data_IF_898332154895
#
_entry.id   IF_898332154895
#
_cell.length_a   1.000
_cell.length_b   1.000
_cell.length_c   1.000
_cell.angle_alpha   90.00
_cell.angle_beta   90.00
_cell.angle_gamma   90.00
#
_symmetry.space_group_name_H-M   'P 1'
#
loop_
_entity.id
_entity.type
_entity.pdbx_description
1 polymer ?
#
# COMPACT_ATOMS: atom_id res chain seq x y z
N UNK A 1 -12.60 -4.21 -25.83
CA UNK A 1 -11.47 -4.47 -26.57
C UNK A 1 -9.69 -3.89 -26.66
N UNK A 2 -8.81 -4.45 -25.79
CA UNK A 2 -8.15 -3.03 -24.94
C UNK A 2 -7.30 -2.59 -26.06
N UNK A 3 -7.49 -0.79 -25.93
CA UNK A 3 -7.17 -0.04 -26.95
C UNK A 3 -5.81 0.38 -26.93
N UNK A 4 -5.61 0.68 -25.44
CA UNK A 4 -4.00 1.30 -24.95
C UNK A 4 -3.49 0.08 -24.00
N UNK A 5 -3.00 -0.85 -24.44
CA UNK A 5 -1.80 -1.39 -22.98
C UNK A 5 -1.50 -0.52 -21.97
N UNK A 6 -0.85 0.32 -22.58
CA UNK A 6 0.27 1.44 -22.00
C UNK A 6 -1.05 2.17 -20.34
N UNK A 7 -1.73 2.68 -21.15
CA UNK A 7 -2.77 3.22 -19.72
C UNK A 7 -3.33 2.55 -19.30
N UNK A 8 -3.52 1.12 -19.42
CA UNK A 8 -3.98 -0.20 -18.28
C UNK A 8 -3.06 -0.06 -17.46
N UNK A 9 -2.46 -0.32 -17.99
CA UNK A 9 -0.56 -1.13 -16.57
C UNK A 9 -0.45 0.57 -16.39
N UNK A 10 -0.58 1.73 -16.53
CA UNK A 10 -0.17 2.68 -16.26
C UNK A 10 -1.51 2.61 -14.93
N UNK A 11 -2.86 2.50 -15.03
CA UNK A 11 -3.85 2.85 -14.17
C UNK A 11 -3.44 1.99 -12.90
N UNK A 12 -3.19 0.22 -13.77
CA UNK A 12 -3.00 -0.48 -12.48
C UNK A 12 -1.82 -0.18 -11.53
N UNK A 13 -1.24 -0.16 -12.31
CA UNK A 13 0.39 0.87 -11.34
C UNK A 13 -0.28 1.88 -9.50
N UNK A 14 -0.94 2.81 -10.48
CA UNK A 14 -1.52 4.16 -9.62
C UNK A 14 -1.92 2.87 -8.56
N UNK A 15 -3.36 2.28 -8.88
CA UNK A 15 -4.24 1.70 -8.06
C UNK A 15 -3.49 0.47 -6.97
N UNK A 16 -2.50 0.01 -7.54
CA UNK A 16 -1.39 -0.74 -6.58
C UNK A 16 -1.09 0.39 -5.45
N UNK A 17 -0.24 1.46 -5.80
CA UNK A 17 -0.09 2.36 -5.63
C UNK A 17 -0.47 2.87 -4.14
N UNK A 18 -1.60 3.43 -4.48
CA UNK A 18 -2.98 3.96 -3.55
C UNK A 18 -3.45 2.56 -2.17
N UNK A 19 -3.36 1.50 -3.11
CA UNK A 19 -3.30 0.11 -1.93
C UNK A 19 -2.61 0.38 -0.88
N UNK A 20 -1.58 -0.28 -1.63
CA UNK A 20 -0.11 -0.37 -0.55
C UNK A 20 0.31 0.72 0.40
N UNK A 21 -0.34 2.55 -0.13
CA UNK A 21 0.02 3.39 0.89
C UNK A 21 -1.20 3.36 2.16
N UNK A 22 -2.25 3.23 1.21
CA UNK A 22 -3.30 2.99 2.71
C UNK A 22 -3.28 2.08 3.46
N UNK A 23 -2.64 1.32 2.87
CA UNK A 23 -2.37 -0.22 4.05
C UNK A 23 -1.31 -0.05 5.01
N UNK A 24 -0.05 0.47 4.50
CA UNK A 24 0.64 1.07 5.21
C UNK A 24 0.44 2.09 6.77
N UNK A 25 -0.58 2.63 5.59
CA UNK A 25 -0.82 4.06 7.14
C UNK A 25 -2.18 3.38 7.54
N UNK A 26 -2.86 2.56 7.44
CA UNK A 26 -3.46 1.80 8.25
C UNK A 26 -2.84 0.76 9.53
N UNK A 27 -1.85 0.16 8.94
CA UNK A 27 -1.05 -0.65 9.55
C UNK A 27 -0.42 0.13 10.93
N UNK A 28 0.23 1.48 10.53
CA UNK A 28 0.65 2.39 11.32
C UNK A 28 -0.16 3.06 12.70
N UNK A 29 -1.30 3.76 12.38
CA UNK A 29 -2.20 3.51 12.77
C UNK A 29 -2.74 2.76 14.02
N UNK A 30 -2.74 1.32 13.45
CA UNK A 30 -3.09 0.36 14.52
C UNK A 30 -1.68 -0.02 15.35
N UNK A 31 -0.52 0.12 15.19
CA UNK A 31 0.62 0.34 15.80
C UNK A 31 0.68 1.53 16.75
N UNK A 32 0.08 2.42 16.57
CA UNK A 32 -0.17 2.78 17.27
C UNK A 32 -1.15 3.46 18.05
N UNK A 33 -2.26 2.76 18.17
CA UNK A 33 -3.05 1.98 18.99
C UNK A 33 -2.68 0.82 19.86
N UNK A 34 -2.21 0.19 19.45
CA UNK A 34 -1.54 -0.87 20.45
C UNK A 34 -0.85 -0.64 21.64
N UNK A 35 0.53 1.09 21.29
CA UNK A 35 1.14 1.61 21.79
C UNK A 35 0.56 2.01 22.86
N UNK A 36 -0.20 2.62 22.53
CA UNK A 36 -1.43 3.20 23.83
C UNK A 36 -1.83 2.43 24.65
N UNK A 37 -2.43 1.47 24.14
CA UNK A 37 -3.26 0.66 25.07
C UNK A 37 -1.79 -0.17 26.32
N UNK A 38 -0.96 -0.36 25.34
CA UNK A 38 -0.01 -0.86 26.39
C UNK A 38 0.60 -0.17 26.94
N UNK A 39 0.79 1.00 26.49
CA UNK A 39 1.08 2.24 27.46
C UNK A 39 0.05 2.41 29.03
N UNK A 40 -1.37 2.30 28.35
CA UNK A 40 -2.25 2.32 29.51
C UNK A 40 -1.92 0.60 30.26
N UNK A 41 -1.87 -0.35 30.01
CA UNK A 41 -1.51 -1.44 30.33
C UNK A 41 -0.79 -1.46 31.31
N UNK A 42 0.16 -1.21 31.40
CA UNK A 42 1.53 -0.94 31.99
C UNK A 42 1.00 -0.29 33.43
N UNK A 43 0.81 1.61 33.00
CA UNK A 43 -0.16 2.52 33.90
C UNK A 43 -1.03 1.91 35.11
N UNK A 44 -2.17 0.97 34.02
CA UNK A 44 -2.71 0.02 34.74
C UNK A 44 -2.12 -1.05 36.05
N UNK A 45 -1.10 -1.28 35.93
CA UNK A 45 -0.03 -2.46 36.78
C UNK A 45 0.38 -1.35 37.66
N UNK A 46 0.76 -0.19 37.22
CA UNK A 46 1.84 0.13 38.14
C UNK A 46 0.85 0.79 39.17
N UNK A 47 -0.74 1.32 38.86
CA UNK A 47 -1.69 1.77 39.70
C UNK A 47 -2.23 0.82 40.63
N UNK A 48 -2.11 -0.68 40.32
CA UNK A 48 -2.73 -1.70 40.94
C UNK A 48 -1.66 -1.59 42.25
N UNK A 49 -2.62 -1.68 43.45
CA UNK A 49 -1.65 -1.55 45.09
C UNK A 49 -1.22 -2.44 45.33
N UNK A 50 -2.27 -3.33 46.19
CA UNK A 50 -1.76 -4.81 46.28
C UNK A 50 -2.01 -5.74 45.40
N UNK A 51 -0.96 -6.16 44.79
CA UNK A 51 -0.87 -7.13 43.28
C UNK A 51 -1.22 -8.32 44.13
N UNK A 52 -2.43 -8.61 44.00
CA UNK A 52 -3.13 -10.40 44.09
C UNK A 52 -2.98 -11.26 42.76
N UNK A 53 -3.10 -12.62 43.22
CA UNK A 53 -3.19 -13.71 41.80
C UNK A 53 -4.20 -13.61 40.98
N UNK A 54 -5.13 -12.61 41.77
CA UNK A 54 -6.11 -12.89 40.32
C UNK A 54 -5.99 -11.31 39.21
N UNK A 55 -5.88 -10.34 39.59
CA UNK A 55 -5.46 -8.89 38.78
C UNK A 55 -4.47 -9.53 38.55
N UNK A 56 -3.06 -9.95 39.01
CA UNK A 56 -2.29 -10.66 38.17
C UNK A 56 -2.23 -11.48 36.75
N UNK A 57 -3.05 -12.05 36.92
CA UNK A 57 -3.57 -13.10 36.17
C UNK A 57 -4.44 -12.47 34.99
N UNK A 58 -5.24 -11.48 35.37
CA UNK A 58 -5.65 -10.53 34.32
C UNK A 58 -5.05 -9.74 33.24
N UNK A 59 -4.52 -8.79 34.36
CA UNK A 59 -3.05 -7.89 33.78
C UNK A 59 -2.16 -8.88 32.83
N UNK A 60 -1.71 -9.84 32.89
CA UNK A 60 -1.19 -10.48 32.26
C UNK A 60 -1.30 -11.18 30.76
N UNK A 61 -2.88 -11.86 30.75
CA UNK A 61 -3.59 -11.97 29.88
C UNK A 61 -3.71 -10.47 28.96
N UNK A 62 -4.22 -9.54 29.68
CA UNK A 62 -4.41 -8.63 28.58
C UNK A 62 -3.42 -7.79 27.99
N UNK A 63 -1.94 -7.98 28.98
CA UNK A 63 -0.70 -8.09 28.08
C UNK A 63 -0.63 -8.85 27.30
N UNK A 64 -0.81 -9.70 27.25
CA UNK A 64 -0.37 -10.78 26.43
C UNK A 64 -1.46 -10.64 24.85
N UNK A 65 -2.16 -10.47 25.06
CA UNK A 65 -3.31 -9.87 23.96
C UNK A 65 -2.46 -9.15 23.30
N UNK A 66 -2.34 -7.89 24.05
CA UNK A 66 -1.72 -6.38 23.23
C UNK A 66 -0.37 -6.78 22.77
N UNK A 67 0.26 -7.36 23.13
CA UNK A 67 1.38 -7.79 22.76
C UNK A 67 1.50 -8.74 21.44
N UNK A 68 0.72 -9.37 21.54
CA UNK A 68 0.62 -10.24 20.49
C UNK A 68 0.34 -9.92 19.11
N UNK A 69 -0.69 -8.84 19.03
CA UNK A 69 -1.37 -8.18 18.03
C UNK A 69 -0.37 -6.94 17.92
N UNK A 70 0.26 -6.27 18.75
CA UNK A 70 1.19 -5.68 18.22
C UNK A 70 2.40 -6.28 17.32
N UNK A 71 2.57 -7.63 17.81
CA UNK A 71 3.78 -8.40 16.41
C UNK A 71 3.24 -8.89 15.44
N UNK A 72 1.97 -9.11 15.44
CA UNK A 72 1.60 -9.30 14.15
C UNK A 72 1.27 -8.29 13.19
N UNK A 73 1.20 -6.98 13.39
CA UNK A 73 1.20 -5.75 13.14
C UNK A 73 2.75 -5.63 12.56
N UNK A 74 3.60 -5.48 13.32
CA UNK A 74 4.80 -5.12 13.09
C UNK A 74 5.51 -5.96 11.86
N UNK A 75 5.19 -7.30 12.29
CA UNK A 75 5.56 -8.68 11.23
C UNK A 75 4.81 -7.61 9.74
N UNK A 76 3.90 -7.74 9.88
CA UNK A 76 3.18 -7.10 8.58
C UNK A 76 3.96 -5.84 7.80
N UNK A 77 4.08 -4.98 8.84
CA UNK A 77 4.34 -3.70 8.20
C UNK A 77 6.15 -3.66 8.25
N UNK A 78 6.79 -4.61 8.75
CA UNK A 78 7.92 -5.21 7.97
C UNK A 78 8.06 -5.65 6.63
N UNK A 79 7.24 -6.64 6.48
CA UNK A 79 7.08 -7.33 4.70
C UNK A 79 6.39 -5.84 4.47
N UNK A 80 5.71 -5.48 4.35
CA UNK A 80 5.02 -4.18 3.76
C UNK A 80 6.02 -2.89 3.13
N UNK A 81 6.88 -2.89 3.95
CA UNK A 81 7.82 -1.55 3.77
C UNK A 81 8.49 -1.28 2.93
N UNK A 82 9.37 -2.50 2.19
CA UNK A 82 9.90 -2.54 1.18
C UNK A 82 9.31 -2.21 0.09
N UNK A 83 7.98 -2.90 -0.20
CA UNK A 83 7.09 -2.41 -1.47
C UNK A 83 6.34 -0.74 -1.25
N UNK A 84 6.03 -0.54 0.23
CA UNK A 84 5.77 1.13 0.07
C UNK A 84 6.65 2.06 -0.45
N UNK A 85 7.61 1.76 0.22
CA UNK A 85 9.47 1.94 -0.19
C UNK A 85 9.23 2.60 -1.50
N UNK A 86 9.92 1.05 -2.42
CA UNK A 86 10.00 1.84 -3.37
C UNK A 86 8.68 1.91 -4.25
N UNK A 87 7.03 1.77 -4.25
CA UNK A 87 6.19 2.58 -5.19
C UNK A 87 6.32 3.92 -4.69
N UNK A 88 6.48 4.31 -3.57
CA UNK A 88 6.82 6.02 -3.22
C UNK A 88 7.41 6.93 -3.88
N UNK A 89 8.77 6.08 -4.24
CA UNK A 89 9.78 6.73 -4.99
C UNK A 89 9.16 6.62 -6.64
N UNK A 90 8.91 4.97 -7.07
CA UNK A 90 9.28 4.95 -8.58
C UNK A 90 7.74 5.43 -9.09
N UNK A 91 6.57 5.71 -8.17
CA UNK A 91 5.41 5.84 -8.96
C UNK A 91 5.63 7.09 -9.56
N UNK A 92 5.68 7.75 -8.67
CA UNK A 92 5.93 9.15 -9.00
C UNK A 92 6.49 9.69 -10.21
N UNK A 93 7.88 8.96 -10.82
CA UNK A 93 8.47 9.38 -11.48
C UNK A 93 8.26 9.11 -12.51
N UNK A 94 7.25 7.66 -12.86
CA UNK A 94 6.79 6.63 -13.61
C UNK A 94 5.67 7.61 -14.02
N UNK A 95 4.88 8.27 -13.62
CA UNK A 95 4.09 8.88 -13.83
C UNK A 95 4.24 10.22 -14.65
N UNK A 96 5.23 10.70 -14.47
CA UNK A 96 5.96 12.09 -15.28
C UNK A 96 6.23 11.62 -16.73
N UNK A 97 6.79 10.34 -16.72
CA UNK A 97 7.92 10.08 -18.30
C UNK A 97 6.14 9.46 -18.63
N UNK A 98 5.88 8.56 -17.59
CA UNK A 98 4.18 8.44 -18.78
C UNK A 98 3.58 9.68 -19.27
N UNK A 99 2.98 10.39 -18.60
CA UNK A 99 2.88 11.93 -19.30
C UNK A 99 3.30 12.49 -20.18
N UNK A 100 4.37 12.17 -20.17
CA UNK A 100 5.49 12.99 -21.12
C UNK A 100 5.10 12.07 -22.40
N UNK A 101 5.43 10.72 -22.51
CA UNK A 101 5.14 9.85 -23.77
C UNK A 101 3.84 10.02 -24.39
N UNK A 102 3.00 10.03 -23.36
CA UNK A 102 1.57 10.17 -23.95
C UNK A 102 1.73 11.89 -24.74
N UNK A 103 1.92 12.85 -23.93
CA UNK A 103 1.92 13.97 -25.03
C UNK A 103 2.74 13.88 -26.07
N UNK A 104 3.73 13.28 -26.13
CA UNK A 104 4.86 12.85 -27.26
C UNK A 104 3.85 12.01 -28.46
N UNK A 105 3.54 10.85 -27.42
CA UNK A 105 2.60 9.87 -28.83
C UNK A 105 1.34 10.59 -29.66
N UNK A 106 0.79 11.83 -28.58
CA UNK A 106 0.07 12.74 -29.27
C UNK A 106 -0.18 13.39 -30.32
N UNK A 107 1.37 14.54 -29.94
CA UNK A 107 2.23 14.85 -30.96
C UNK A 107 2.78 14.45 -32.55
N UNK A 108 3.09 12.95 -32.04
CA UNK A 108 3.30 12.41 -33.39
C UNK A 108 2.24 11.89 -34.03
N UNK A 109 1.18 11.51 -33.58
CA UNK A 109 0.08 11.17 -33.97
C UNK A 109 -0.61 12.22 -35.36
N UNK A 110 -0.54 13.37 -34.41
CA UNK A 110 -0.81 14.53 -35.66
C UNK A 110 0.13 15.04 -36.60
N UNK A 111 1.24 15.27 -36.31
CA UNK A 111 2.49 14.97 -36.97
C UNK A 111 2.60 14.17 -38.70
N UNK A 112 2.28 13.00 -38.01
CA UNK A 112 1.90 11.81 -39.50
C UNK A 112 0.27 11.89 -39.95
N UNK A 113 -0.50 12.52 -39.30
CA UNK A 113 -2.28 11.94 -39.23
C UNK A 113 -2.64 10.67 -39.47
N UNK A 114 -1.64 10.16 -38.15
CA UNK A 114 -2.15 8.97 -37.88
C UNK A 114 -3.82 8.44 -37.04
N UNK A 115 -5.04 8.37 -37.94
CA UNK A 115 -5.97 8.02 -37.69
C UNK A 115 -6.49 6.34 -36.84
N UNK A 116 -5.25 5.64 -37.27
CA UNK A 116 -5.14 3.97 -36.76
C UNK A 116 -5.24 3.64 -35.59
N UNK A 117 -6.00 2.71 -35.15
CA UNK A 117 -5.35 2.45 -33.49
C UNK A 117 -5.03 1.02 -33.59
N UNK A 118 -3.86 0.75 -32.94
CA UNK A 118 -3.58 -0.92 -32.44
C UNK A 118 -4.58 -1.70 -32.51
N UNK A 119 -5.46 -2.08 -31.94
CA UNK A 119 -6.63 -3.21 -32.84
C UNK A 119 -6.58 -3.53 -34.21
N UNK A 120 -6.56 -2.70 -35.16
CA UNK A 120 -6.33 -2.98 -36.38
C UNK A 120 -5.19 -3.38 -36.85
N UNK A 121 -4.16 -3.47 -36.09
CA UNK A 121 -2.61 -3.53 -36.34
C UNK A 121 -2.68 -4.98 -36.29
N UNK A 122 -3.32 -5.40 -34.75
CA UNK A 122 -3.10 -6.63 -34.40
C UNK A 122 -4.19 -7.54 -35.35
N UNK A 123 -5.42 -7.03 -35.91
CA UNK A 123 -6.56 -7.71 -36.85
C UNK A 123 -5.84 -7.91 -38.10
N UNK A 124 -4.40 -7.16 -38.66
CA UNK A 124 -3.50 -7.05 -39.77
C UNK A 124 -2.38 -8.29 -39.95
N UNK A 125 -1.98 -8.30 -38.14
CA UNK A 125 -1.14 -9.73 -38.61
C UNK A 125 -1.75 -10.94 -37.61
N UNK A 126 -3.01 -10.88 -37.87
CA UNK A 126 -3.60 -12.45 -36.99
C UNK A 126 -3.20 -12.86 -35.66
N UNK A 127 -3.14 -11.75 -34.65
CA UNK A 127 -2.78 -11.90 -33.24
C UNK A 127 -3.89 -10.85 -32.67
N UNK A 128 -4.97 -12.44 -32.26
CA UNK A 128 -5.87 -11.80 -31.40
C UNK A 128 -5.76 -12.13 -29.86
#
# INVERSE_FOLDING_TARGET
MITNIAEECFYRLQELHAYVKDSHETLNRFQSVLDKQLAQAYHDIERSGEFDMAEGNKHAKKLKEILTNRRLVKDELARLQPVYNFLRHEVEKTSEQYQRAVRRSYELRQELNVTEDLGRVYAAFGVE
#
